data_IF_444062818870
#
_entry.id   IF_444062818870
#
_cell.length_a   1.000
_cell.length_b   1.000
_cell.length_c   1.000
_cell.angle_alpha   90.00
_cell.angle_beta   90.00
_cell.angle_gamma   90.00
#
_symmetry.space_group_name_H-M   'P 1'
#
loop_
_entity.id
_entity.type
_entity.pdbx_description
1 polymer ?
#
# COMPACT_ATOMS: atom_id res chain seq x y z
N UNK A 1 0.17 -4.27 12.13
CA UNK A 1 1.39 -3.53 12.54
C UNK A 1 2.44 -4.39 12.67
N UNK A 2 2.27 -5.39 13.98
CA UNK A 2 2.97 -6.38 14.36
C UNK A 2 4.21 -6.91 13.57
N UNK A 3 3.37 -7.46 12.36
CA UNK A 3 4.14 -8.23 11.48
C UNK A 3 4.92 -7.54 10.61
N UNK A 4 4.66 -6.38 10.15
CA UNK A 4 5.54 -5.41 9.10
C UNK A 4 6.50 -5.11 9.78
N UNK A 5 7.89 -5.27 9.17
CA UNK A 5 9.10 -4.94 9.03
C UNK A 5 9.92 -3.31 8.18
N UNK A 6 8.92 -3.08 7.70
CA UNK A 6 9.07 -1.52 6.63
C UNK A 6 7.79 -1.28 6.06
N UNK A 7 7.77 -0.12 5.71
CA UNK A 7 6.35 0.43 5.32
C UNK A 7 6.98 0.61 3.83
N UNK A 8 5.85 0.62 2.76
CA UNK A 8 6.44 1.55 1.42
C UNK A 8 5.80 2.84 1.56
N UNK A 9 6.26 3.86 1.21
CA UNK A 9 6.21 5.33 1.55
C UNK A 9 4.52 5.76 0.92
N UNK A 10 4.54 5.00 -0.07
CA UNK A 10 3.14 5.68 -0.46
C UNK A 10 1.72 4.99 -0.01
N UNK A 11 1.97 3.82 0.81
CA UNK A 11 0.93 3.46 1.43
C UNK A 11 -0.04 4.45 3.05
N UNK A 12 1.49 5.26 3.33
CA UNK A 12 1.05 6.73 4.17
C UNK A 12 0.19 7.13 3.79
N UNK A 13 0.95 8.09 2.51
CA UNK A 13 0.35 9.05 1.77
C UNK A 13 -0.98 8.48 1.57
N UNK A 14 -1.62 7.50 1.32
CA UNK A 14 -2.60 6.65 0.32
C UNK A 14 -3.69 6.69 2.30
N UNK A 15 -3.91 5.85 2.97
CA UNK A 15 -3.72 5.64 4.45
C UNK A 15 -4.14 7.47 4.66
N UNK A 16 -3.66 8.09 4.52
CA UNK A 16 -4.03 9.77 5.44
C UNK A 16 -5.05 10.17 4.40
N UNK A 17 -5.19 10.09 2.95
CA UNK A 17 -6.07 10.36 2.09
C UNK A 17 -7.35 9.37 2.45
N UNK A 18 -7.48 8.35 1.89
CA UNK A 18 -8.64 7.54 1.88
C UNK A 18 -9.27 7.74 3.76
N UNK A 19 -8.26 8.07 4.71
CA UNK A 19 -9.03 8.01 6.23
C UNK A 19 -9.96 9.67 6.18
N UNK A 20 -9.54 10.13 5.33
CA UNK A 20 -9.73 12.01 5.80
C UNK A 20 -10.97 11.99 4.85
N UNK A 21 -11.07 10.99 3.57
CA UNK A 21 -12.07 11.12 2.51
C UNK A 21 -13.15 10.38 2.59
N UNK A 22 -13.36 9.54 3.98
CA UNK A 22 -14.38 8.42 3.93
C UNK A 22 -15.69 8.85 4.10
N UNK A 23 -16.92 8.48 3.86
CA UNK A 23 -18.39 8.78 4.14
C UNK A 23 -18.18 8.99 5.86
N UNK A 24 -19.09 10.53 6.33
CA UNK A 24 -19.84 10.01 7.42
C UNK A 24 -20.58 8.79 8.02
N UNK A 25 -20.66 8.39 8.79
CA UNK A 25 -19.70 9.17 10.52
C UNK A 25 -18.15 8.42 10.56
N UNK A 26 -17.59 7.71 9.42
CA UNK A 26 -16.33 6.74 9.63
C UNK A 26 -15.12 7.96 9.05
N UNK A 27 -15.45 9.04 8.67
CA UNK A 27 -14.18 10.43 8.21
C UNK A 27 -13.49 10.88 9.43
N UNK A 28 -12.30 10.21 9.30
CA UNK A 28 -11.42 11.01 10.55
C UNK A 28 -10.70 12.34 9.94
N UNK A 29 -10.55 13.24 11.57
CA UNK A 29 -9.90 14.31 11.25
C UNK A 29 -8.70 14.43 10.86
N UNK A 30 -7.85 15.22 9.68
CA UNK A 30 -6.46 15.07 9.28
C UNK A 30 -5.48 15.04 10.38
N UNK A 31 -5.61 16.19 11.36
CA UNK A 31 -4.83 15.83 12.65
C UNK A 31 -4.63 13.97 13.31
N UNK A 32 -5.86 14.18 13.40
CA UNK A 32 -5.97 12.44 14.27
C UNK A 32 -5.46 11.41 13.26
N UNK A 33 -5.34 11.18 12.16
CA UNK A 33 -4.62 10.64 11.12
C UNK A 33 -3.00 10.69 11.55
N UNK A 34 -2.73 11.85 11.11
CA UNK A 34 -1.11 12.13 11.41
C UNK A 34 -0.84 11.68 12.48
N UNK A 35 -1.12 11.97 13.68
CA UNK A 35 -1.08 11.41 14.92
C UNK A 35 -0.84 10.11 14.95
N UNK A 36 -2.31 9.46 14.18
CA UNK A 36 -1.83 8.03 14.21
C UNK A 36 -1.04 7.48 13.46
N UNK A 37 -0.55 7.47 12.27
CA UNK A 37 0.60 7.32 11.43
C UNK A 37 1.75 7.71 12.11
N UNK A 38 2.07 8.56 12.78
CA UNK A 38 3.54 8.68 13.66
C UNK A 38 3.81 7.60 14.48
N UNK A 39 2.51 7.10 15.42
CA UNK A 39 2.41 6.97 16.36
C UNK A 39 2.89 5.07 16.13
N UNK A 40 1.74 4.49 14.76
CA UNK A 40 2.05 3.27 14.06
C UNK A 40 3.18 2.80 13.07
N UNK A 41 3.12 4.02 12.29
CA UNK A 41 4.34 3.71 11.11
C UNK A 41 5.25 5.31 11.55
N UNK A 42 6.08 4.76 12.27
CA UNK A 42 7.39 5.86 12.93
C UNK A 42 8.66 6.50 11.69
N UNK A 43 8.93 7.53 11.90
CA UNK A 43 10.00 7.84 11.03
C UNK A 43 11.01 6.86 10.72
N UNK A 44 11.41 6.60 11.70
CA UNK A 44 12.52 5.40 12.25
C UNK A 44 12.33 4.22 11.39
N UNK A 45 11.23 3.50 11.09
CA UNK A 45 10.66 2.46 10.46
C UNK A 45 11.20 1.96 9.16
N UNK A 46 12.11 1.49 8.58
CA UNK A 46 12.31 0.78 7.25
C UNK A 46 11.82 1.60 6.48
N UNK A 47 11.76 2.29 4.94
CA UNK A 47 10.93 3.09 4.32
C UNK A 47 11.42 1.77 3.04
N UNK A 48 10.28 1.64 1.87
CA UNK A 48 10.40 1.19 0.55
C UNK A 48 9.77 2.37 0.22
N UNK A 49 10.82 2.57 -1.25
CA UNK A 49 10.60 4.13 -2.03
C UNK A 49 9.60 3.31 -2.80
N UNK A 50 8.58 4.33 -3.26
CA UNK A 50 7.48 4.29 -4.26
C UNK A 50 8.46 3.28 -5.70
N UNK A 51 7.16 2.52 -6.36
CA UNK A 51 7.96 2.19 -7.53
C UNK A 51 8.46 3.23 -8.51
N UNK A 52 9.83 2.86 -9.78
CA UNK A 52 9.53 4.21 -10.60
C UNK A 52 8.25 3.84 -11.84
N UNK A 53 7.93 5.59 -11.78
CA UNK A 53 6.46 5.62 -12.55
C UNK A 53 6.41 5.06 -13.95
N UNK A 54 7.67 5.77 -14.74
CA UNK A 54 7.43 4.73 -16.14
C UNK A 54 7.68 3.13 -16.20
N UNK A 55 7.70 2.10 -15.04
CA UNK A 55 7.92 1.29 -14.68
C UNK A 55 6.27 0.56 -14.39
N UNK A 56 5.48 1.35 -13.72
CA UNK A 56 4.00 1.27 -13.18
C UNK A 56 3.87 1.41 -14.28
N UNK A 57 3.36 2.66 -15.18
CA UNK A 57 2.75 2.91 -16.38
C UNK A 57 2.88 2.08 -17.37
N UNK A 58 3.68 1.50 -17.56
CA UNK A 58 4.41 0.42 -18.78
C UNK A 58 3.47 -0.76 -18.34
N UNK A 59 3.78 -1.61 -17.02
CA UNK A 59 3.28 -2.70 -16.57
C UNK A 59 1.55 -2.46 -16.62
N UNK A 60 1.12 -1.26 -15.95
CA UNK A 60 -0.36 -0.86 -15.73
C UNK A 60 -1.21 -1.16 -17.29
N UNK A 61 -0.41 -0.81 -18.35
CA UNK A 61 -0.83 -0.42 -20.08
C UNK A 61 -0.88 -2.17 -20.50
N UNK A 62 0.17 -2.91 -19.78
CA UNK A 62 0.27 -4.10 -20.12
C UNK A 62 -0.78 -4.90 -19.93
N UNK A 63 -1.26 -5.10 -18.58
CA UNK A 63 -2.01 -5.85 -18.12
C UNK A 63 -3.34 -5.25 -17.76
N UNK A 64 -3.91 -4.35 -18.48
CA UNK A 64 -4.83 -3.70 -18.38
C UNK A 64 -5.29 -3.07 -16.79
N UNK A 65 -4.57 -2.81 -16.31
CA UNK A 65 -4.30 -2.41 -14.67
C UNK A 65 -5.04 -0.71 -14.86
N UNK A 66 -5.98 -0.35 -14.77
CA UNK A 66 -6.80 1.14 -14.51
C UNK A 66 -7.35 1.78 -13.31
N UNK A 67 -7.36 2.62 -13.22
CA UNK A 67 -7.92 3.41 -12.38
C UNK A 67 -6.93 3.11 -10.70
N UNK A 68 -8.14 2.87 -9.68
CA UNK A 68 -7.46 2.67 -8.03
C UNK A 68 -6.76 1.65 -8.16
N UNK A 69 -6.80 0.70 -8.98
CA UNK A 69 -5.69 -0.88 -9.13
C UNK A 69 -4.59 -0.70 -9.44
N UNK A 70 -4.01 0.47 -10.03
CA UNK A 70 -2.29 1.44 -10.19
C UNK A 70 -1.96 1.44 -8.93
N UNK A 71 -2.75 2.19 -7.73
CA UNK A 71 -2.05 2.72 -6.41
C UNK A 71 -1.63 1.40 -5.91
N UNK A 72 -2.42 0.10 -6.11
CA UNK A 72 -1.80 -1.18 -5.32
C UNK A 72 -0.69 -1.69 -5.76
N UNK A 73 -0.74 -1.25 -7.62
CA UNK A 73 0.17 -1.63 -8.50
C UNK A 73 1.65 -1.17 -8.05
N UNK A 74 1.67 0.14 -7.70
CA UNK A 74 3.00 0.93 -7.13
C UNK A 74 3.00 0.11 -5.81
N UNK A 75 2.43 -0.02 -4.89
CA UNK A 75 2.96 -1.08 -3.64
C UNK A 75 3.22 -2.04 -3.68
N UNK A 76 2.96 -3.25 -4.85
CA UNK A 76 3.18 -4.41 -5.37
C UNK A 76 4.68 -3.97 -6.33
N UNK A 77 4.94 -3.74 -6.46
CA UNK A 77 5.91 -3.21 -7.65
C UNK A 77 7.64 -2.67 -6.69
N UNK A 78 6.88 -1.61 -5.69
CA UNK A 78 7.65 -1.29 -4.53
C UNK A 78 8.17 -2.52 -3.35
N UNK A 79 7.66 -3.35 -3.27
CA UNK A 79 7.61 -4.36 -2.53
C UNK A 79 8.73 -5.40 -3.63
N UNK A 80 8.26 -5.42 -4.59
CA UNK A 80 9.29 -6.75 -5.74
C UNK A 80 10.04 -6.32 -5.65
N UNK A 81 10.94 -4.78 -6.18
CA UNK A 81 11.95 -4.17 -6.39
C UNK A 81 13.00 -4.38 -5.08
N UNK A 82 11.98 -4.39 -3.63
CA UNK A 82 12.96 -4.65 -2.35
C UNK A 82 13.32 -6.03 -1.99
N UNK A 83 12.42 -7.09 -2.76
CA UNK A 83 12.72 -8.38 -2.35
C UNK A 83 11.37 -8.59 -1.58
N UNK A 84 10.84 -7.84 -1.03
CA UNK A 84 10.02 -7.92 0.64
C UNK A 84 8.50 -8.97 -0.03
N UNK A 85 8.00 -9.59 1.19
CA UNK A 85 7.09 -10.37 0.72
C UNK A 85 5.56 -9.20 1.36
N UNK A 86 4.84 -8.76 0.53
CA UNK A 86 3.80 -7.97 0.61
C UNK A 86 2.54 -8.25 1.20
N UNK A 87 2.25 -7.94 2.41
CA UNK A 87 1.05 -8.21 3.14
C UNK A 87 0.20 -7.50 3.25
N UNK A 88 -1.17 -8.05 2.58
CA UNK A 88 -2.30 -7.52 2.22
C UNK A 88 -3.23 -7.85 2.98
N UNK A 89 -4.55 -7.18 3.30
CA UNK A 89 -6.16 -7.71 3.82
C UNK A 89 -6.71 -7.49 2.49
N UNK A 90 -6.26 -7.31 1.26
CA UNK A 90 -6.90 -6.69 0.29
C UNK A 90 -7.09 -7.83 -0.63
N UNK A 91 -7.89 -9.19 -1.26
CA UNK A 91 -7.73 -9.75 -1.95
C UNK A 91 -8.40 -9.65 -3.54
N UNK A 92 -8.85 -8.08 -3.61
CA UNK A 92 -9.28 -7.71 -4.63
C UNK A 92 -8.14 -7.32 -5.68
N UNK A 93 -7.13 -7.41 -5.03
CA UNK A 93 -5.88 -6.39 -5.19
C UNK A 93 -5.31 -7.55 -6.49
N UNK A 94 -5.30 -9.13 -5.85
CA UNK A 94 -4.73 -10.26 -6.33
C UNK A 94 -3.96 -10.44 -7.51
N UNK A 95 -4.77 -10.14 -8.56
CA UNK A 95 -4.65 -9.56 -9.82
C UNK A 95 -3.44 -8.91 -10.37
N UNK A 96 -3.55 -7.95 -9.30
CA UNK A 96 -2.59 -6.53 -9.49
C UNK A 96 -1.33 -7.21 -9.09
N UNK A 97 -0.74 -8.05 -7.65
CA UNK A 97 -0.01 -8.27 -7.06
C UNK A 97 0.56 -9.50 -8.21
N UNK A 98 -0.50 -10.34 -9.23
CA UNK A 98 0.26 -11.27 -10.04
C UNK A 98 1.03 -10.36 -11.63
N UNK A 99 0.69 -9.84 -11.43
CA UNK A 99 1.67 -8.67 -12.58
C UNK A 99 2.34 -8.05 -12.34
N UNK A 100 2.04 -7.54 -10.98
CA UNK A 100 3.92 -7.08 -10.72
C UNK A 100 4.82 -8.47 -10.55
N UNK A 101 4.27 -9.36 -10.13
CA UNK A 101 5.07 -10.54 -9.66
C UNK A 101 5.73 -10.75 -8.45
N UNK A 102 5.24 -9.59 -7.26
CA UNK A 102 5.50 -9.88 -6.34
C UNK A 102 4.77 -11.28 -5.33
N UNK A 103 5.69 -11.63 -4.33
CA UNK A 103 5.60 -12.63 -3.18
C UNK A 103 4.33 -11.77 -2.31
N UNK A 104 3.57 -12.30 -1.75
CA UNK A 104 2.28 -11.47 -1.03
C UNK A 104 2.07 -12.66 -0.46
N UNK A 105 1.26 -12.09 0.94
CA UNK A 105 1.08 -13.25 2.11
C UNK A 105 -0.64 -12.63 2.43
N UNK A 106 -1.59 -13.20 2.68
CA UNK A 106 -2.90 -12.64 3.25
C UNK A 106 -2.39 -12.73 4.69
N UNK A 107 -2.67 -11.86 5.90
CA UNK A 107 -3.03 -11.52 6.88
C UNK A 107 -3.91 -11.93 6.94
N UNK A 108 -4.16 -12.82 8.03
CA UNK A 108 -5.18 -13.07 9.25
C UNK A 108 -5.64 -12.14 9.80
N UNK A 109 -6.55 -11.31 9.94
CA UNK A 109 -7.21 -10.65 11.47
C UNK A 109 -7.06 -11.76 12.38
N UNK A 110 -6.35 -11.37 13.40
CA UNK A 110 -6.86 -12.10 14.91
C UNK A 110 -8.19 -12.12 15.31
N UNK A 111 -8.79 -13.81 15.54
CA UNK A 111 -9.96 -13.80 16.17
C UNK A 111 -10.34 -12.57 17.58
#
# INVERSE_FOLDING_TARGET
LAEADALIEHVAIETFSVLTRLPAPRRVPPRLVEEFLTHHCPLAAARIPSAPTERVIELASMHGVAGGAVYDLVVALAAAASGATLLTLDRRAEGTYRAAGVHYRMVRTPE
#
